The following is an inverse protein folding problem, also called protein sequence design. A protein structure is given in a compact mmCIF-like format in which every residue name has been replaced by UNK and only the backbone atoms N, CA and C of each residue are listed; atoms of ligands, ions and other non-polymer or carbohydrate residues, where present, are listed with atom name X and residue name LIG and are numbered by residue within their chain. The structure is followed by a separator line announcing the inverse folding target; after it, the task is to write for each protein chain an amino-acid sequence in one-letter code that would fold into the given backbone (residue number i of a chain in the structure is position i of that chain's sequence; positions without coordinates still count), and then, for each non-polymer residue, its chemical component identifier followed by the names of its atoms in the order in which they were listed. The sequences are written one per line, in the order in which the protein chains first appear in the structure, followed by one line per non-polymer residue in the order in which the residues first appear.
data_IF_251977997787
#
_entry.id   IF_251977997787
#
_cell.length_a   1.000
_cell.length_b   1.000
_cell.length_c   1.000
_cell.angle_alpha   90.00
_cell.angle_beta   90.00
_cell.angle_gamma   90.00
#
_symmetry.space_group_name_H-M   'P 1'
#
loop_
_entity.id
_entity.type
_entity.pdbx_description
1 polymer ?
#
# COMPACT_ATOMS: atom_id res chain seq x y z
N UNK A 1 4.63 21.51 9.77
CA UNK A 1 5.17 21.53 8.98
C UNK A 1 6.19 22.28 8.29
N UNK A 2 7.13 21.91 8.25
CA UNK A 2 8.85 22.88 7.84
C UNK A 2 8.66 23.14 6.36
N UNK A 3 9.23 24.32 6.38
CA UNK A 3 8.99 25.21 4.74
C UNK A 3 10.00 24.36 3.64
N UNK A 4 10.19 23.55 3.93
CA UNK A 4 11.32 22.53 3.04
C UNK A 4 10.58 22.09 1.86
N UNK A 5 9.91 21.97 1.63
CA UNK A 5 8.85 21.23 0.24
C UNK A 5 8.19 22.40 -0.52
N UNK A 6 9.08 22.68 -1.17
CA UNK A 6 8.39 24.01 -2.49
C UNK A 6 7.11 23.79 -3.00
N UNK A 7 5.82 24.46 -2.97
CA UNK A 7 4.96 24.45 -3.69
C UNK A 7 4.94 23.56 -4.93
N UNK A 8 3.83 22.67 -5.34
CA UNK A 8 4.15 21.51 -6.61
C UNK A 8 5.69 20.73 -6.30
N UNK A 9 6.34 20.50 -5.35
CA UNK A 9 7.32 19.88 -5.57
C UNK A 9 6.60 18.08 -5.34
N UNK A 10 5.68 17.87 -4.64
CA UNK A 10 5.00 16.06 -4.42
C UNK A 10 3.68 16.61 -5.47
N UNK A 11 3.48 15.57 -6.37
CA UNK A 11 2.20 15.67 -7.32
C UNK A 11 1.62 14.06 -7.60
N UNK A 12 0.05 14.48 -7.73
CA UNK A 12 -0.31 13.10 -7.95
C UNK A 12 -0.62 13.20 -9.02
N UNK A 13 -0.49 12.37 -10.39
CA UNK A 13 -0.64 12.09 -11.87
C UNK A 13 -1.84 11.31 -11.46
N UNK A 14 -3.17 11.37 -12.88
CA UNK A 14 -4.29 11.07 -12.65
C UNK A 14 -4.17 10.22 -14.33
N UNK A 15 -3.86 9.40 -14.73
CA UNK A 15 -4.04 8.46 -16.51
C UNK A 15 -5.18 8.39 -16.74
N UNK A 16 -5.78 9.66 -17.44
CA UNK A 16 -7.01 9.84 -18.38
C UNK A 16 -7.06 8.78 -19.59
N UNK A 17 -7.88 7.69 -19.13
CA UNK A 17 -8.30 6.90 -20.68
C UNK A 17 -8.23 7.36 -21.81
N UNK A 18 -7.76 6.81 -23.14
CA UNK A 18 -7.29 7.56 -24.34
C UNK A 18 -8.78 7.25 -24.91
N UNK A 19 -9.63 7.14 -24.61
CA UNK A 19 -10.54 6.80 -25.70
C UNK A 19 -11.80 7.76 -25.10
N UNK A 20 -11.48 9.02 -23.81
CA UNK A 20 -11.80 9.90 -23.09
C UNK A 20 -11.47 11.32 -22.73
N UNK A 21 -11.96 12.48 -23.35
CA UNK A 21 -11.45 13.60 -23.38
C UNK A 21 -10.97 13.81 -21.88
N UNK A 22 -10.24 14.67 -21.64
CA UNK A 22 -9.97 15.60 -20.44
C UNK A 22 -11.07 16.66 -19.98
N UNK A 23 -11.37 15.75 -18.90
CA UNK A 23 -13.10 16.89 -18.16
C UNK A 23 -12.43 16.66 -16.32
N UNK A 24 -12.96 17.60 -15.67
CA UNK A 24 -12.80 17.29 -14.36
C UNK A 24 -13.80 16.03 -14.01
N UNK A 25 -14.47 15.56 -14.69
CA UNK A 25 -15.44 14.36 -14.30
C UNK A 25 -14.23 13.09 -14.62
N UNK A 26 -14.16 13.42 -15.86
CA UNK A 26 -12.98 12.22 -16.51
C UNK A 26 -11.54 11.94 -15.99
N UNK A 27 -11.32 13.25 -15.34
CA UNK A 27 -10.45 13.29 -14.24
C UNK A 27 -10.41 12.54 -12.35
N UNK A 28 -11.86 12.96 -12.09
CA UNK A 28 -11.75 12.73 -10.47
C UNK A 28 -12.39 10.97 -10.65
N UNK A 29 -12.70 10.27 -12.02
CA UNK A 29 -13.33 9.00 -11.87
C UNK A 29 -11.59 8.49 -12.56
N UNK A 30 -10.86 8.91 -13.09
CA UNK A 30 -8.94 8.05 -12.89
C UNK A 30 -8.66 7.58 -11.35
N UNK A 31 -9.02 9.46 -10.75
CA UNK A 31 -8.66 9.29 -9.32
C UNK A 31 -9.26 8.39 -8.18
N UNK A 32 -10.76 7.95 -8.63
CA UNK A 32 -11.42 7.23 -7.92
C UNK A 32 -10.97 6.05 -7.81
N UNK A 33 -10.52 5.58 -9.29
CA UNK A 33 -9.98 3.83 -9.68
C UNK A 33 -8.50 4.07 -9.35
N UNK A 34 -7.87 4.82 -8.75
CA UNK A 34 -6.59 4.52 -8.66
C UNK A 34 -5.75 4.59 -9.71
N UNK A 35 -5.90 4.96 -11.00
CA UNK A 35 -4.98 5.35 -12.03
C UNK A 35 -4.27 6.25 -12.32
N UNK A 36 -3.35 6.33 -10.64
CA UNK A 36 -2.48 7.34 -10.30
C UNK A 36 -1.21 6.73 -9.78
N UNK A 37 -0.47 7.61 -9.34
CA UNK A 37 1.01 7.87 -8.97
C UNK A 37 1.34 8.85 -8.46
N UNK A 38 2.08 9.18 -7.33
CA UNK A 38 2.59 10.46 -6.92
C UNK A 38 4.02 10.37 -6.83
N UNK A 39 4.67 11.47 -7.38
CA UNK A 39 5.74 12.00 -7.99
C UNK A 39 6.28 13.44 -7.66
N UNK A 40 7.49 13.23 -7.19
CA UNK A 40 8.89 14.61 -7.15
C UNK A 40 9.74 14.47 -7.96
N UNK A 41 9.08 13.98 -9.36
CA UNK A 41 9.96 14.43 -10.15
C UNK A 41 9.69 13.21 -11.80
N UNK A 42 10.25 12.07 -10.99
CA UNK A 42 9.87 11.27 -12.32
C UNK A 42 8.39 10.71 -13.04
N UNK A 43 8.42 10.15 -13.45
CA UNK A 43 7.08 9.58 -14.49
C UNK A 43 7.23 8.24 -14.67
N UNK A 44 6.17 7.79 -14.53
CA UNK A 44 6.46 6.16 -14.72
C UNK A 44 4.89 5.65 -15.08
N UNK A 45 5.00 4.49 -15.92
CA UNK A 45 3.53 3.69 -16.34
C UNK A 45 4.25 2.10 -16.30
N UNK A 46 2.86 1.57 -15.31
CA UNK A 46 2.96 0.21 -14.80
C UNK A 46 1.71 -0.42 -15.39
N UNK A 47 1.95 -1.33 -16.33
CA UNK A 47 1.10 -2.67 -16.71
C UNK A 47 1.56 -3.87 -15.65
N UNK A 48 0.43 -4.79 -15.51
CA UNK A 48 0.38 -5.74 -14.97
C UNK A 48 -0.54 -6.99 -15.61
N UNK A 49 -0.07 -7.93 -16.41
CA UNK A 49 -0.86 -8.07 -17.54
C UNK A 49 -2.08 -7.59 -18.27
N UNK A 50 -1.88 -6.85 -19.15
CA UNK A 50 -2.28 -5.79 -19.68
C UNK A 50 -3.39 -4.67 -18.89
N UNK A 51 -3.51 -4.63 -17.70
CA UNK A 51 -4.15 -3.96 -17.11
C UNK A 51 -3.34 -3.04 -16.24
N UNK A 52 -3.79 -1.33 -16.28
CA UNK A 52 -3.27 -0.33 -15.82
C UNK A 52 -3.24 -0.28 -13.96
N UNK A 53 -2.38 0.56 -14.03
CA UNK A 53 -2.61 1.26 -11.90
C UNK A 53 -3.68 1.19 -11.70
N UNK A 54 -3.92 0.96 -9.92
CA UNK A 54 -5.90 1.04 -9.46
C UNK A 54 -6.64 -0.61 -10.14
N UNK A 55 -5.75 -1.01 -10.79
CA UNK A 55 -6.90 -1.83 -11.42
C UNK A 55 -7.13 -3.52 -10.46
N UNK A 56 -7.69 -4.42 -10.78
CA UNK A 56 -7.52 -5.62 -10.09
C UNK A 56 -7.68 -6.83 -11.24
N UNK A 57 -6.89 -7.83 -11.01
CA UNK A 57 -6.69 -8.83 -11.33
C UNK A 57 -6.87 -10.22 -11.00
N UNK A 58 -7.64 -10.97 -11.68
CA UNK A 58 -8.27 -12.17 -11.00
C UNK A 58 -7.39 -13.45 -11.13
N UNK A 59 -7.22 -14.71 -10.57
CA UNK A 59 -6.54 -15.88 -10.46
C UNK A 59 -7.14 -17.05 -9.99
N UNK A 60 -7.22 -18.27 -10.93
CA UNK A 60 -7.81 -19.37 -10.04
C UNK A 60 -7.08 -19.52 -8.77
N UNK A 61 -7.26 -20.86 -7.85
CA UNK A 61 -7.33 -20.98 -6.89
C UNK A 61 -5.49 -21.94 -6.90
N UNK A 62 -5.14 -22.15 -7.99
CA UNK A 62 -3.86 -22.56 -7.99
C UNK A 62 -2.68 -21.38 -7.91
N UNK A 63 -3.17 -20.33 -8.25
CA UNK A 63 -2.98 -18.70 -8.76
C UNK A 63 -1.98 -18.90 -10.00
N UNK A 64 -1.35 -17.99 -10.28
CA UNK A 64 -0.49 -17.73 -11.85
C UNK A 64 0.57 -17.14 -11.84
N UNK A 65 1.21 -17.16 -12.70
CA UNK A 65 2.65 -16.24 -12.93
C UNK A 65 2.02 -15.16 -13.87
N UNK A 66 2.02 -13.89 -13.57
CA UNK A 66 1.90 -12.35 -13.75
C UNK A 66 2.96 -11.67 -14.60
N UNK A 67 2.69 -10.96 -15.41
CA UNK A 67 3.62 -10.38 -16.80
C UNK A 67 3.78 -8.85 -15.67
N UNK A 68 4.50 -8.43 -15.41
CA UNK A 68 4.80 -7.22 -15.00
C UNK A 68 5.85 -6.01 -15.95
N UNK A 69 5.26 -5.12 -16.59
CA UNK A 69 5.98 -4.00 -17.45
C UNK A 69 5.54 -2.87 -17.07
N UNK A 70 6.88 -1.69 -16.98
CA UNK A 70 6.93 -0.68 -16.33
C UNK A 70 7.79 0.28 -17.46
N UNK A 71 7.58 1.69 -17.57
CA UNK A 71 8.46 2.71 -18.08
C UNK A 71 8.85 3.35 -16.60
N UNK A 72 9.89 4.11 -17.00
CA UNK A 72 9.98 5.32 -16.06
C UNK A 72 10.99 6.22 -16.65
N UNK A 73 10.63 7.27 -16.64
CA UNK A 73 11.38 8.79 -17.23
C UNK A 73 11.56 9.97 -16.77
N UNK A 74 12.87 10.46 -16.44
CA UNK A 74 13.07 11.75 -15.87
C UNK A 74 13.67 12.95 -16.16
N UNK A 75 13.47 13.97 -16.13
CA UNK A 75 14.19 15.16 -16.67
C UNK A 75 15.10 15.50 -15.69
N UNK A 76 14.47 16.10 -15.00
CA UNK A 76 15.49 16.87 -13.67
C UNK A 76 15.97 15.72 -12.22
N UNK A 77 15.29 15.04 -11.79
CA UNK A 77 15.54 13.84 -11.01
C UNK A 77 16.32 13.02 -11.21
N UNK A 78 17.80 12.38 -11.11
CA UNK A 78 18.29 11.13 -11.87
C UNK A 78 18.10 10.12 -11.00
N UNK A 79 17.18 9.28 -11.58
CA UNK A 79 16.83 7.87 -11.56
C UNK A 79 17.68 6.87 -11.27
N UNK A 80 17.47 5.78 -9.57
CA UNK A 80 18.63 5.33 -9.64
C UNK A 80 18.22 4.06 -9.46
N UNK A 81 16.89 3.63 -8.59
CA UNK A 81 16.38 2.25 -8.81
C UNK A 81 14.86 2.15 -8.75
N UNK A 82 14.36 0.97 -9.22
CA UNK A 82 13.36 0.91 -9.39
C UNK A 82 12.72 -0.49 -8.25
N UNK A 83 11.77 -0.45 -7.67
CA UNK A 83 11.36 -2.18 -6.66
C UNK A 83 10.30 -2.09 -6.96
N UNK A 84 9.66 -3.18 -7.53
CA UNK A 84 8.77 -3.92 -7.42
C UNK A 84 7.88 -4.56 -6.11
N UNK A 85 7.26 -3.63 -5.55
CA UNK A 85 6.54 -3.99 -4.08
C UNK A 85 5.26 -4.99 -4.14
N UNK A 86 5.45 -6.10 -3.50
CA UNK A 86 4.63 -6.91 -3.16
C UNK A 86 3.95 -7.37 -1.55
N UNK A 87 2.67 -7.11 -1.42
CA UNK A 87 2.71 -7.09 -0.06
C UNK A 87 3.36 -6.61 0.87
N UNK A 88 3.91 -5.31 0.28
CA UNK A 88 5.22 -4.79 1.49
C UNK A 88 6.43 -4.84 0.92
N UNK A 89 6.76 -5.90 0.63
CA UNK A 89 7.92 -6.48 0.20
C UNK A 89 8.39 -5.64 -0.99
N UNK A 90 9.85 -5.49 -1.12
CA UNK A 90 10.66 -6.19 -2.21
C UNK A 90 10.96 -7.22 -2.92
N UNK A 91 9.77 -7.53 -4.05
CA UNK A 91 9.49 -9.03 -4.93
C UNK A 91 11.13 -8.71 -6.27
N UNK A 92 11.24 -7.45 -6.42
CA UNK A 92 12.06 -7.50 -7.27
C UNK A 92 12.59 -6.17 -7.35
N UNK A 93 13.97 -5.71 -7.63
CA UNK A 93 14.86 -4.98 -7.98
C UNK A 93 15.54 -4.04 -8.94
N UNK A 94 15.95 -3.67 -9.63
CA UNK A 94 16.90 -2.98 -10.56
C UNK A 94 17.43 -1.65 -10.43
N UNK A 95 18.38 -1.59 -10.79
CA UNK A 95 19.10 -0.31 -11.14
C UNK A 95 18.83 0.61 -12.53
N UNK A 96 18.40 1.58 -12.42
CA UNK A 96 18.09 2.18 -13.70
C UNK A 96 18.94 3.46 -14.04
N UNK A 97 18.92 3.62 -15.40
CA UNK A 97 19.60 4.12 -16.32
C UNK A 97 19.08 5.96 -15.64
N UNK A 98 19.58 7.20 -15.10
CA UNK A 98 18.95 8.17 -15.10
C UNK A 98 18.02 8.85 -15.05
N UNK A 99 18.02 9.10 -16.59
CA UNK A 99 17.12 9.59 -17.43
C UNK A 99 15.89 8.92 -18.07
N UNK A 100 15.98 7.85 -18.38
CA UNK A 100 14.94 7.43 -18.62
C UNK A 100 14.82 5.86 -19.11
N UNK A 101 14.72 5.07 -18.39
CA UNK A 101 14.40 3.68 -18.62
C UNK A 101 13.05 2.62 -18.93
N UNK A 102 13.23 0.98 -19.20
CA UNK A 102 11.93 0.43 -19.32
C UNK A 102 12.71 -0.92 -18.91
N UNK A 103 11.37 -2.17 -18.54
CA UNK A 103 11.85 -3.10 -18.12
C UNK A 103 10.56 -4.21 -18.30
N UNK A 104 10.44 -5.31 -17.96
CA UNK A 104 9.67 -6.39 -17.11
C UNK A 104 9.94 -7.66 -16.51
N UNK A 105 9.29 -7.77 -15.12
CA UNK A 105 9.62 -8.69 -14.73
C UNK A 105 8.56 -9.99 -15.11
N UNK A 106 8.60 -11.41 -14.49
CA UNK A 106 7.49 -12.10 -14.37
C UNK A 106 7.32 -12.83 -12.74
N UNK A 107 6.37 -12.73 -12.21
CA UNK A 107 6.29 -12.68 -11.11
C UNK A 107 5.25 -14.39 -10.64
N UNK A 108 5.69 -15.26 -9.76
CA UNK A 108 4.44 -15.67 -9.27
C UNK A 108 4.36 -15.76 -8.14
N UNK A 109 2.64 -15.91 -8.46
CA UNK A 109 1.77 -15.37 -7.31
C UNK A 109 0.58 -16.53 -6.77
N UNK A 110 0.78 -16.95 -5.51
CA UNK A 110 -0.17 -17.95 -5.18
C UNK A 110 -1.36 -17.98 -4.06
N UNK A 111 -0.84 -16.45 -3.52
CA UNK A 111 -1.92 -15.98 -2.81
C UNK A 111 -2.67 -14.68 -3.42
N UNK A 112 -3.90 -13.65 -2.92
CA UNK A 112 -4.23 -12.76 -3.16
C UNK A 112 -3.46 -11.78 -2.76
N UNK A 113 -2.41 -10.55 -3.42
CA UNK A 113 -1.64 -9.96 -3.49
C UNK A 113 -1.55 -8.91 -4.12
N UNK A 114 -1.31 -7.78 -3.71
CA UNK A 114 -0.91 -6.34 -4.13
C UNK A 114 0.19 -6.20 -4.68
N UNK A 115 0.33 -5.44 -5.62
CA UNK A 115 1.47 -5.11 -6.12
C UNK A 115 1.81 -3.33 -6.60
N UNK A 116 3.18 -3.18 -6.29
CA UNK A 116 2.95 -1.72 -6.63
C UNK A 116 4.59 -1.10 -6.91
N UNK A 117 5.06 0.02 -7.73
CA UNK A 117 6.08 0.61 -8.29
C UNK A 117 6.46 1.54 -7.15
N UNK A 118 7.87 1.58 -7.02
CA UNK A 118 8.54 2.53 -6.07
C UNK A 118 9.98 2.91 -7.36
N UNK A 119 10.01 3.92 -7.50
CA UNK A 119 10.80 4.40 -8.25
C UNK A 119 11.91 5.18 -6.74
N UNK A 120 13.39 5.03 -6.98
CA UNK A 120 14.18 5.89 -6.56
C UNK A 120 15.22 6.93 -7.13
N UNK A 121 15.26 7.86 -6.64
CA UNK A 121 16.18 9.38 -7.16
C UNK A 121 16.91 9.72 -5.88
N UNK A 122 17.74 10.32 -6.75
CA UNK A 122 19.32 11.34 -6.02
C UNK A 122 19.77 12.60 -6.97
N UNK A 123 19.80 13.39 -6.79
CA UNK A 123 20.41 14.80 -6.97
C UNK A 123 21.77 14.51 -6.28
N UNK A 124 22.66 14.87 -7.23
CA UNK A 124 24.25 14.18 -6.79
C UNK A 124 24.68 14.85 -5.24
N UNK A 125 24.30 15.79 -4.27
CA UNK A 125 24.56 16.13 -3.52
C UNK A 125 23.77 15.76 -2.55
N UNK A 126 22.75 15.43 -2.73
CA UNK A 126 21.67 14.83 -1.63
C UNK A 126 21.32 13.40 -1.23
N UNK A 127 20.85 12.64 -0.25
CA UNK A 127 20.33 11.69 0.07
C UNK A 127 19.34 11.27 -0.83
N UNK A 128 19.40 9.85 -0.80
CA UNK A 128 18.38 9.39 -2.12
C UNK A 128 17.08 9.04 -1.28
N UNK A 129 15.76 9.50 -1.93
CA UNK A 129 14.48 9.88 -1.84
C UNK A 129 13.86 8.56 -2.63
N UNK A 130 12.84 8.58 -1.73
CA UNK A 130 11.27 7.71 -2.88
C UNK A 130 11.38 8.82 -3.35
N UNK A 131 11.33 8.93 -4.84
CA UNK A 131 10.47 9.71 -5.66
C UNK A 131 9.41 9.43 -6.61
N UNK A 132 9.03 8.54 -6.55
CA UNK A 132 7.88 7.34 -7.21
C UNK A 132 7.09 6.56 -6.55
N UNK A 133 5.81 6.53 -6.14
CA UNK A 133 5.38 5.79 -5.30
C UNK A 133 4.04 5.14 -6.42
N UNK A 134 3.63 4.40 -7.03
CA UNK A 134 2.49 3.97 -7.86
C UNK A 134 1.16 3.77 -6.69
N UNK A 135 -0.09 4.03 -7.46
CA UNK A 135 -1.16 3.22 -7.06
C UNK A 135 -0.96 1.33 -6.63
N UNK A 136 -1.93 0.95 -5.69
CA UNK A 136 -1.28 -0.83 -6.19
C UNK A 136 -2.08 -1.12 -7.42
N UNK A 137 -1.92 -2.09 -8.05
CA UNK A 137 -2.42 -3.28 -8.63
C UNK A 137 -3.40 -4.71 -7.69
N UNK A 138 -4.18 -4.75 -7.43
CA UNK A 138 -4.75 -5.74 -6.50
C UNK A 138 -5.18 -7.21 -7.49
N UNK A 139 -4.24 -7.94 -6.61
CA UNK A 139 -4.18 -9.39 -7.37
C UNK A 139 -5.21 -10.70 -6.66
N UNK A 140 -6.31 -10.79 -6.93
CA UNK A 140 -7.50 -11.57 -6.35
C UNK A 140 -7.21 -13.25 -6.82
N UNK A 141 -6.49 -13.94 -5.76
CA UNK A 141 -6.61 -15.23 -6.31
C UNK A 141 -7.34 -16.14 -5.18
N UNK A 142 -8.53 -16.87 -6.32
CA UNK A 142 -9.33 -17.34 -5.73
C UNK A 142 -9.50 -18.40 -4.52
N UNK A 143 -10.44 -18.11 -3.28
CA UNK A 143 -10.09 -19.02 -2.45
C UNK A 143 -8.79 -18.89 -0.99
N UNK A 144 -8.10 -17.24 -1.93
CA UNK A 144 -7.45 -16.49 -0.73
C UNK A 144 -7.83 -15.17 -0.69
N UNK A 145 -7.37 -14.73 0.78
CA UNK A 145 -7.99 -13.32 1.21
C UNK A 145 -6.47 -12.37 1.10
N UNK A 146 -6.54 -11.08 1.33
CA UNK A 146 -5.36 -10.48 1.49
C UNK A 146 -5.70 -10.26 2.92
N UNK A 147 -4.43 -11.23 3.38
CA UNK A 147 -3.84 -10.89 4.28
C UNK A 147 -2.13 -10.69 4.78
N UNK A 148 -1.74 -10.26 5.81
CA UNK A 148 -0.52 -10.68 5.81
C UNK A 148 -0.43 -10.13 7.88
N UNK A 149 0.12 -11.44 7.97
CA UNK A 149 0.00 -11.29 9.29
C UNK A 149 1.15 -10.79 10.38
N UNK A 150 2.33 -10.39 10.27
CA UNK A 150 2.88 -9.40 10.49
C UNK A 150 2.17 -7.96 10.60
N UNK A 151 1.58 -7.52 9.83
CA UNK A 151 1.03 -6.24 9.84
C UNK A 151 -0.05 -6.60 10.91
N UNK A 152 -0.98 -7.14 10.64
CA UNK A 152 -2.03 -7.40 11.59
C UNK A 152 -1.83 -7.67 13.08
N UNK A 153 -0.68 -8.15 13.41
CA UNK A 153 -0.06 -8.18 14.74
C UNK A 153 0.33 -6.57 14.93
N UNK A 154 0.65 -6.10 13.71
CA UNK A 154 1.00 -4.18 14.16
C UNK A 154 -0.24 -3.77 14.63
N UNK A 155 -0.76 -3.78 13.84
CA UNK A 155 -2.17 -3.22 14.14
C UNK A 155 -3.28 -3.31 15.30
N UNK A 156 -2.95 -4.94 16.00
CA UNK A 156 -3.77 -5.25 17.04
C UNK A 156 -2.77 -4.25 18.23
N UNK A 157 -1.35 -4.14 18.53
CA UNK A 157 -0.48 -3.89 19.55
C UNK A 157 -0.98 -2.17 19.25
N UNK A 158 -1.38 -1.64 18.40
CA UNK A 158 -2.03 0.11 17.85
C UNK A 158 -3.50 0.43 18.34
N UNK A 159 -4.19 -1.04 17.95
CA UNK A 159 -5.38 -1.16 18.87
C UNK A 159 -5.43 -0.86 20.28
N UNK A 160 -4.25 -1.95 20.67
CA UNK A 160 -4.43 -1.80 22.14
C UNK A 160 -3.53 -0.89 22.66
N UNK A 161 -2.70 -0.25 22.32
CA UNK A 161 -2.13 1.15 22.73
C UNK A 161 -3.41 2.51 22.31
N UNK A 162 -4.03 2.17 21.52
CA UNK A 162 -5.20 3.38 21.61
C UNK A 162 -6.21 3.05 22.53
N UNK A 163 -6.74 1.82 22.79
CA UNK A 163 -7.73 1.72 24.22
C UNK A 163 -6.78 1.91 25.40
N UNK A 164 -5.44 1.33 25.59
CA UNK A 164 -5.03 2.00 26.72
C UNK A 164 -4.62 3.73 26.65
N UNK A 165 -4.54 4.34 25.57
CA UNK A 165 -4.69 6.15 25.83
C UNK A 165 -5.80 6.81 25.99
N UNK A 166 -6.78 5.87 25.94
CA UNK A 166 -8.73 6.44 25.97
C UNK A 166 -8.67 6.65 27.26
N UNK A 167 -7.72 5.32 28.10
CA UNK A 167 -8.07 4.69 29.06
C UNK A 167 -7.79 5.30 30.36
N UNK A 168 -6.62 6.27 29.76
CA UNK A 168 -5.75 6.78 31.07
C UNK A 168 -5.02 8.26 30.78
N UNK A 169 -4.87 8.40 29.29
CA UNK A 169 -4.64 9.85 28.97
C UNK A 169 -5.37 10.75 28.34
N UNK A 170 -6.19 10.05 27.28
CA UNK A 170 -7.23 10.77 26.43
C UNK A 170 -8.00 11.59 27.41
N UNK A 171 -8.41 12.89 26.87
CA UNK A 171 -9.01 13.42 27.64
C UNK A 171 -10.83 13.38 27.52
N UNK A 172 -12.23 12.88 28.37
CA UNK A 172 -13.00 12.67 28.74
C UNK A 172 -14.07 13.72 28.91
N UNK A 173 -13.96 14.23 27.71
CA UNK A 173 -14.99 15.79 27.14
C UNK A 173 -16.80 15.00 27.94
N UNK A 174 -16.52 13.81 26.96
CA UNK A 174 -18.68 13.45 26.86
C UNK A 174 -18.39 11.82 27.46
N UNK A 175 -18.77 11.25 28.28
CA UNK A 175 -18.79 9.76 28.94
C UNK A 175 -18.86 8.69 27.61
N UNK A 176 -20.37 9.43 27.08
CA UNK A 176 -20.75 8.21 26.34
C UNK A 176 -19.80 8.20 24.74
N UNK A 177 -19.53 9.79 24.09
CA UNK A 177 -18.04 9.00 23.21
C UNK A 177 -17.24 8.34 23.57
N UNK A 178 -16.55 8.42 25.06
CA UNK A 178 -15.78 7.43 25.40
C UNK A 178 -15.62 5.82 25.31
N UNK A 179 -16.93 5.97 25.93
CA UNK A 179 -17.86 4.17 25.76
C UNK A 179 -18.24 3.86 24.39
N UNK A 180 -18.31 4.69 23.24
CA UNK A 180 -18.31 4.26 21.74
C UNK A 180 -17.25 3.81 21.32
N UNK A 181 -15.78 5.00 21.32
CA UNK A 181 -14.48 4.92 20.94
C UNK A 181 -14.22 3.55 21.57
N UNK A 182 -14.24 3.40 23.16
CA UNK A 182 -13.93 1.61 23.49
C UNK A 182 -14.44 0.93 22.86
N UNK A 183 -15.97 0.50 22.73
CA UNK A 183 -16.51 -0.37 22.06
C UNK A 183 -16.33 -0.98 20.50
N UNK A 184 -15.75 0.54 19.67
CA UNK A 184 -15.28 0.14 18.31
C UNK A 184 -14.08 -0.68 18.23
N UNK A 185 -12.88 -0.22 18.86
CA UNK A 185 -11.77 -0.45 19.23
C UNK A 185 -11.44 -2.18 20.00
N UNK A 186 -12.56 -1.97 20.97
CA UNK A 186 -12.34 -3.56 21.38
C UNK A 186 -13.07 -4.27 20.61
N UNK A 187 -14.47 -4.26 19.94
CA UNK A 187 -14.55 -5.04 18.65
C UNK A 187 -13.65 -5.26 17.50
N UNK A 188 -13.25 -3.87 17.38
CA UNK A 188 -12.38 -3.93 15.99
C UNK A 188 -10.91 -5.34 16.60
N UNK A 189 -10.37 -5.18 17.64
CA UNK A 189 -9.11 -5.99 18.69
C UNK A 189 -9.51 -7.70 18.04
N UNK A 190 -10.73 -7.80 19.25
CA UNK A 190 -11.53 -8.95 18.56
C UNK A 190 -11.47 -9.93 17.39
N UNK A 191 -12.45 -8.69 16.67
CA UNK A 191 -12.38 -9.10 15.34
C UNK A 191 -11.28 -9.82 14.59
N UNK A 192 -10.04 -9.06 14.78
CA UNK A 192 -8.86 -9.00 14.08
C UNK A 192 -7.92 -10.56 14.68
N UNK A 193 -8.06 -10.47 15.93
CA UNK A 193 -7.37 -12.02 17.05
C UNK A 193 -7.87 -12.96 16.60
N UNK A 194 -9.76 -12.98 16.36
CA UNK A 194 -10.17 -14.19 15.94
C UNK A 194 -9.57 -14.46 14.77
N UNK A 195 -9.63 -13.56 13.68
CA UNK A 195 -9.08 -13.75 12.17
C UNK A 195 -7.82 -14.43 12.43
N UNK A 196 -6.64 -13.79 13.13
CA UNK A 196 -5.58 -14.27 12.76
C UNK A 196 -5.37 -16.03 13.48
N UNK A 197 -6.38 -15.96 14.53
CA UNK A 197 -6.42 -17.61 15.02
C UNK A 197 -6.98 -18.26 14.13
N UNK A 198 -8.12 -18.05 13.73
CA UNK A 198 -8.85 -19.07 12.34
C UNK A 198 -7.80 -19.33 11.39
N UNK A 199 -6.64 -18.13 10.98
CA UNK A 199 -5.90 -18.77 10.04
C UNK A 199 -4.70 -19.19 10.60
N UNK A 200 -4.74 -19.72 11.54
CA UNK A 200 -3.68 -20.38 12.18
C UNK A 200 -2.35 -19.29 12.37
N UNK A 201 -2.59 -18.69 12.71
CA UNK A 201 -1.11 -17.46 13.43
C UNK A 201 -1.17 -17.15 14.95
N UNK A 202 -1.01 -18.17 15.68
CA UNK A 202 -0.71 -18.13 16.93
C UNK A 202 0.34 -16.49 17.27
N UNK A 203 0.16 -15.83 18.17
CA UNK A 203 0.70 -14.40 19.13
C UNK A 203 0.69 -14.52 20.19
N UNK A 204 1.37 -13.41 20.68
CA UNK A 204 1.63 -13.51 22.17
C UNK A 204 0.36 -12.57 22.77
N UNK A 205 -0.32 -12.65 23.61
CA UNK A 205 -1.65 -12.00 24.54
C UNK A 205 -1.14 -10.79 25.13
N UNK A 206 -1.55 -9.73 25.01
CA UNK A 206 -0.87 -8.60 26.52
C UNK A 206 -2.41 -9.13 27.67
N UNK A 207 -1.27 -8.76 28.91
CA UNK A 207 -1.73 -9.74 30.17
C UNK A 207 -3.49 -9.50 30.39
N UNK A 208 -3.50 -8.25 29.72
CA UNK A 208 -5.06 -7.79 29.93
C UNK A 208 -6.51 -8.45 28.31
N UNK A 209 -5.58 -9.19 27.88
CA UNK A 209 -6.30 -9.61 27.02
C UNK A 209 -6.29 -11.57 26.77
N UNK A 210 -6.27 -12.23 28.06
CA UNK A 210 -6.31 -13.46 28.24
C UNK A 210 -7.58 -13.81 28.44
N UNK A 211 -8.14 -14.51 27.28
CA UNK A 211 -9.24 -15.32 27.07
C UNK A 211 -9.05 -17.15 27.16
N UNK A 212 -10.43 -17.52 28.06
CA UNK A 212 -10.16 -18.57 28.39
C UNK A 212 -10.70 -19.72 27.45
N UNK A 213 -9.78 -19.34 26.00
CA UNK A 213 -9.96 -20.18 25.04
C UNK A 213 -8.52 -21.25 24.73
N UNK A 214 -7.86 -20.56 26.03
CA UNK A 214 -6.46 -21.12 26.18
C UNK A 214 -6.26 -22.13 27.18
N UNK A 215 -7.22 -22.31 27.83
CA UNK A 215 -7.09 -23.82 29.15
C UNK A 215 -7.37 -24.84 28.09
#
# INVERSE_FOLDING_TARGET
MSAEFAVGMMRTYAKIPNDREFTYTTWMDAVRGGHTFVTTGPLIDLNVDGQPMGSRVSLPSSGGTIGVSWKAASVIVPMTRIDLIVNGEVKESRTLSPGQDAGSWSVRIEKSSWMALLVRAKYADKPEMIAVHSSPIMIDVEGSQFFAAMDALTILDQIEGAMAYIDTIGTRAKVERYKEMRLILEAAHRRLHNQMHQMGFDHTHSVGAHHSEHD
#
